data_IF_376521256784
#
_entry.id   IF_376521256784
#
_cell.length_a   1.000
_cell.length_b   1.000
_cell.length_c   1.000
_cell.angle_alpha   90.00
_cell.angle_beta   90.00
_cell.angle_gamma   90.00
#
_symmetry.space_group_name_H-M   'P 1'
#
loop_
_entity.id
_entity.type
_entity.pdbx_description
1 polymer ?
#
# COMPACT_ATOMS: atom_id res chain seq x y z
N UNK A 1 -4.91 15.59 -0.57
CA UNK A 1 -5.21 14.28 0.62
C UNK A 1 -4.03 14.88 1.58
N UNK A 2 -4.20 14.80 2.86
CA UNK A 2 -3.32 15.07 3.93
C UNK A 2 -2.29 14.04 3.85
N UNK A 3 -1.20 14.44 5.07
CA UNK A 3 -0.51 13.62 5.47
C UNK A 3 -0.85 12.12 6.55
N UNK A 4 -2.27 12.38 6.90
CA UNK A 4 -3.14 11.25 8.21
C UNK A 4 -3.85 10.36 6.93
N UNK A 5 -4.57 11.04 5.54
CA UNK A 5 -5.22 10.34 5.00
C UNK A 5 -4.20 9.67 4.32
N UNK A 6 -3.21 10.09 3.52
CA UNK A 6 -2.30 8.66 2.92
C UNK A 6 -1.75 7.82 4.12
N UNK A 7 -1.53 8.41 5.07
CA UNK A 7 -0.87 6.71 5.99
C UNK A 7 -2.24 5.95 6.38
N UNK A 8 -3.50 6.48 6.46
CA UNK A 8 -4.43 5.42 6.85
C UNK A 8 -4.51 4.62 5.59
N UNK A 9 -4.53 5.28 3.92
CA UNK A 9 -4.48 4.45 3.05
C UNK A 9 -3.23 3.32 3.16
N UNK A 10 -2.40 3.63 3.00
CA UNK A 10 -1.17 2.81 3.72
C UNK A 10 -1.41 1.47 4.42
N UNK A 11 -2.33 1.94 5.62
CA UNK A 11 -3.11 1.13 6.66
C UNK A 11 -3.62 0.28 5.62
N UNK A 12 -4.57 0.59 5.09
CA UNK A 12 -5.72 -0.10 4.34
C UNK A 12 -4.67 -1.24 3.32
N UNK A 13 -3.97 -0.77 2.86
CA UNK A 13 -3.15 -1.43 1.90
C UNK A 13 -2.02 -2.53 2.73
N UNK A 14 -1.48 -2.29 3.31
CA UNK A 14 -0.83 -3.76 4.38
C UNK A 14 -1.73 -4.68 4.99
N UNK A 15 -3.14 -4.27 5.47
CA UNK A 15 -4.58 -5.06 5.76
C UNK A 15 -4.68 -6.04 5.03
N UNK A 16 -4.72 -5.38 3.78
CA UNK A 16 -4.59 -5.94 1.94
C UNK A 16 -3.95 -7.16 1.95
N UNK A 17 -2.43 -6.78 2.31
CA UNK A 17 -1.67 -7.75 1.77
C UNK A 17 -1.79 -9.14 2.85
N UNK A 18 -1.80 -9.04 4.35
CA UNK A 18 -2.33 -9.62 5.13
C UNK A 18 -3.08 -10.34 4.49
N UNK A 19 -4.70 -9.68 4.64
CA UNK A 19 -5.53 -11.06 4.38
C UNK A 19 -5.22 -11.59 2.60
N UNK A 20 -5.09 -11.29 2.18
CA UNK A 20 -4.48 -11.91 0.59
C UNK A 20 -3.36 -13.27 1.22
N UNK A 21 -2.55 -13.24 1.96
CA UNK A 21 -1.75 -14.00 2.55
C UNK A 21 -2.53 -14.84 3.30
N UNK A 22 -3.20 -14.79 4.13
CA UNK A 22 -4.08 -15.70 4.85
C UNK A 22 -5.03 -16.33 4.43
N UNK A 23 -5.49 -15.65 2.61
CA UNK A 23 -6.69 -16.27 1.87
C UNK A 23 -5.82 -17.65 0.97
N UNK A 24 -4.39 -17.36 0.90
CA UNK A 24 -3.68 -18.31 -0.26
C UNK A 24 -3.18 -19.45 0.68
N UNK A 25 -3.53 -19.45 2.01
CA UNK A 25 -2.87 -20.15 3.00
C UNK A 25 -4.05 -21.18 3.47
N UNK A 26 -5.26 -20.04 3.08
CA UNK A 26 -6.67 -21.08 3.40
C UNK A 26 -7.26 -21.84 1.86
N UNK A 27 -6.32 -21.84 0.92
CA UNK A 27 -6.70 -22.21 -0.44
C UNK A 27 -8.13 -21.69 -1.11
N UNK A 28 -8.06 -20.29 -0.64
CA UNK A 28 -9.37 -19.37 -1.40
C UNK A 28 -8.37 -18.67 -2.57
N UNK A 29 -7.61 -18.73 -2.41
CA UNK A 29 -6.57 -17.68 -3.89
C UNK A 29 -5.52 -19.00 -4.61
N UNK A 30 -5.64 -19.09 -5.64
CA UNK A 30 -4.24 -19.41 -6.29
C UNK A 30 -3.33 -18.84 -5.84
N UNK A 31 -1.97 -18.99 -6.31
CA UNK A 31 -0.83 -18.47 -6.39
C UNK A 31 -0.79 -16.98 -7.38
N UNK A 32 -1.03 -17.62 -8.40
CA UNK A 32 -1.10 -16.68 -9.51
C UNK A 32 -1.96 -15.52 -8.96
N UNK A 33 -3.33 -16.23 -8.81
CA UNK A 33 -4.03 -14.66 -7.94
C UNK A 33 -3.67 -13.67 -7.10
N UNK A 34 -2.65 -14.34 -5.95
CA UNK A 34 -2.34 -13.83 -4.92
C UNK A 34 -1.22 -12.86 -5.38
N UNK A 35 -0.19 -13.14 -6.45
CA UNK A 35 0.81 -12.13 -6.63
C UNK A 35 0.45 -11.11 -7.88
N UNK A 36 -0.57 -11.61 -8.14
CA UNK A 36 -1.54 -10.71 -9.05
C UNK A 36 -1.91 -9.06 -8.38
N UNK A 37 -2.57 -9.67 -7.10
CA UNK A 37 -3.30 -8.75 -6.16
C UNK A 37 -2.11 -8.17 -5.55
N UNK A 38 -1.39 -8.73 -5.28
CA UNK A 38 -0.13 -8.12 -4.16
C UNK A 38 0.51 -7.64 -4.99
N UNK A 39 0.90 -7.58 -6.13
CA UNK A 39 1.20 -6.74 -6.96
C UNK A 39 0.77 -5.47 -6.94
N UNK A 40 -0.62 -5.23 -7.53
CA UNK A 40 -1.63 -4.24 -7.40
C UNK A 40 -1.27 -3.07 -5.86
N UNK A 41 -1.39 -3.73 -4.45
CA UNK A 41 -1.19 -3.32 -3.55
C UNK A 41 0.32 -2.60 -3.42
N UNK A 42 1.01 -3.84 -4.09
CA UNK A 42 2.49 -2.70 -3.57
C UNK A 42 2.65 -1.80 -4.67
N UNK A 43 2.44 -1.54 -5.59
CA UNK A 43 2.33 -0.32 -7.00
C UNK A 43 1.37 0.67 -5.87
N UNK A 44 0.09 0.28 -5.40
CA UNK A 44 -0.15 1.25 -5.12
C UNK A 44 0.22 2.26 -3.22
N UNK A 45 0.98 1.62 -2.78
CA UNK A 45 1.81 1.19 -1.57
C UNK A 45 3.07 2.56 -1.93
N UNK A 46 3.40 1.99 -3.04
CA UNK A 46 5.12 3.05 -3.74
C UNK A 46 4.25 4.35 -4.12
N UNK A 47 3.39 4.23 -4.17
CA UNK A 47 2.55 5.61 -4.90
C UNK A 47 2.37 6.55 -3.72
N UNK A 48 1.75 5.29 -2.39
CA UNK A 48 1.44 6.29 -1.54
C UNK A 48 2.92 6.57 -0.71
N UNK A 49 3.57 6.07 -0.56
CA UNK A 49 4.90 6.28 -0.06
C UNK A 49 5.52 7.58 -0.76
N UNK A 50 5.91 7.61 -2.25
CA UNK A 50 6.11 8.74 -2.92
C UNK A 50 5.19 9.98 -2.63
N UNK A 51 3.95 10.09 -2.63
CA UNK A 51 3.41 11.41 -2.04
C UNK A 51 3.56 11.78 -1.09
N UNK A 52 4.18 11.00 0.24
CA UNK A 52 4.22 11.17 1.31
C UNK A 52 6.05 11.95 0.72
N UNK A 53 6.92 11.41 0.78
CA UNK A 53 8.18 12.07 0.07
C UNK A 53 8.12 13.63 -0.28
N UNK A 54 7.18 13.11 -1.13
CA UNK A 54 6.80 14.70 -1.91
C UNK A 54 6.93 15.93 -0.70
N UNK A 55 5.63 15.26 -0.09
CA UNK A 55 5.14 16.22 0.82
C UNK A 55 5.93 16.82 2.25
N UNK A 56 6.91 15.78 2.13
CA UNK A 56 8.08 16.25 3.41
C UNK A 56 9.09 17.18 2.64
N UNK A 57 9.72 16.63 1.39
CA UNK A 57 10.59 17.54 0.78
C UNK A 57 10.11 19.03 0.76
N UNK A 58 8.96 19.19 0.45
CA UNK A 58 8.14 20.28 0.34
C UNK A 58 8.31 20.88 1.69
N UNK A 59 7.56 20.27 2.68
CA UNK A 59 7.91 21.01 3.83
C UNK A 59 9.50 21.40 4.69
N UNK A 60 10.57 20.88 4.23
CA UNK A 60 12.01 20.78 4.10
C UNK A 60 12.82 21.71 3.77
N UNK A 61 11.96 22.06 2.44
CA UNK A 61 12.45 23.22 1.69
C UNK A 61 11.58 24.83 2.04
N UNK A 62 10.97 24.90 3.20
CA UNK A 62 9.71 26.42 3.29
C UNK A 62 8.89 26.10 2.30
N UNK A 63 8.11 25.37 1.86
CA UNK A 63 7.13 25.36 0.75
C UNK A 63 6.04 25.17 1.64
#
# INVERSE_FOLDING_TARGET
MDDKQIMAHIDELIDTEHQLRRQLAAGELTSQQERERLRSAEEALDQCWDLLRQRRARREFGE
#
